data_IF_134496301905
#
_entry.id   IF_134496301905
#
_cell.length_a   1.000
_cell.length_b   1.000
_cell.length_c   1.000
_cell.angle_alpha   90.00
_cell.angle_beta   90.00
_cell.angle_gamma   90.00
#
_symmetry.space_group_name_H-M   'P 1'
#
loop_
_entity.id
_entity.type
_entity.pdbx_description
1 polymer ?
#
# COMPACT_ATOMS: atom_id res chain seq x y z
N UNK A 1 17.80 -25.73 -6.83
CA UNK A 1 16.91 -25.06 -7.50
C UNK A 1 15.60 -25.57 -8.17
N UNK A 2 14.71 -24.96 -7.54
CA UNK A 2 13.44 -25.79 -7.69
C UNK A 2 12.65 -25.01 -8.76
N UNK A 3 12.52 -25.35 -9.82
CA UNK A 3 12.22 -24.53 -11.14
C UNK A 3 10.73 -24.31 -10.28
N UNK A 4 10.09 -23.01 -11.01
CA UNK A 4 8.85 -22.76 -11.28
C UNK A 4 8.06 -23.48 -11.61
N UNK A 5 7.05 -24.15 -11.05
CA UNK A 5 5.87 -24.99 -12.07
C UNK A 5 4.36 -24.06 -12.29
N UNK A 6 3.95 -23.77 -13.22
CA UNK A 6 3.30 -23.02 -13.50
C UNK A 6 1.74 -23.41 -13.04
N UNK A 7 1.30 -24.83 -12.98
CA UNK A 7 0.30 -25.94 -12.79
C UNK A 7 0.51 -25.92 -11.32
N UNK A 8 1.73 -26.05 -11.10
CA UNK A 8 1.54 -26.28 -9.19
C UNK A 8 1.13 -24.52 -8.18
N UNK A 9 1.64 -23.60 -8.99
CA UNK A 9 1.59 -22.50 -8.31
C UNK A 9 1.09 -21.47 -9.28
N UNK A 10 -0.96 -21.43 -8.52
CA UNK A 10 -1.54 -21.26 -9.20
C UNK A 10 -1.64 -19.49 -9.24
N UNK A 11 -0.70 -18.70 -9.73
CA UNK A 11 -0.76 -17.18 -9.23
C UNK A 11 -1.51 -16.44 -10.12
N UNK A 12 -2.68 -16.07 -10.17
CA UNK A 12 -3.08 -14.96 -10.82
C UNK A 12 -2.87 -13.93 -10.40
N UNK A 13 -2.12 -13.15 -11.62
CA UNK A 13 -1.74 -11.52 -11.11
C UNK A 13 -3.12 -10.96 -11.35
N UNK A 14 -3.69 -10.60 -9.83
CA UNK A 14 -4.55 -9.43 -10.24
C UNK A 14 -4.42 -8.40 -10.80
N UNK A 15 -3.31 -8.15 -11.28
CA UNK A 15 -2.61 -6.78 -11.96
C UNK A 15 -3.66 -7.02 -13.37
N UNK A 16 -4.73 -5.94 -13.72
CA UNK A 16 -5.13 -5.85 -15.06
C UNK A 16 -4.32 -5.74 -16.17
N UNK A 17 -4.54 -6.92 -16.91
CA UNK A 17 -3.03 -7.32 -18.20
C UNK A 17 -3.78 -6.41 -19.66
N UNK A 18 -2.41 -6.05 -19.61
CA UNK A 18 -2.11 -4.45 -20.69
C UNK A 18 -2.33 -3.22 -19.93
N UNK A 19 -2.68 -3.35 -18.90
CA UNK A 19 -2.98 -2.06 -17.90
C UNK A 19 -0.88 -1.23 -17.86
N UNK A 20 -1.28 0.04 -18.29
CA UNK A 20 -0.01 0.55 -17.76
C UNK A 20 0.05 1.26 -16.60
N UNK A 21 0.28 0.69 -15.35
CA UNK A 21 0.59 1.37 -14.25
C UNK A 21 1.37 2.53 -13.78
N UNK A 22 1.98 2.92 -14.78
CA UNK A 22 2.50 4.28 -15.01
C UNK A 22 1.72 5.61 -15.43
N UNK A 23 0.65 5.63 -16.06
CA UNK A 23 -0.19 6.10 -15.87
C UNK A 23 -0.74 7.12 -15.19
N UNK A 24 -0.93 8.32 -15.36
CA UNK A 24 -1.49 9.07 -13.96
C UNK A 24 -3.19 8.26 -13.98
N UNK A 25 -3.42 8.68 -12.75
CA UNK A 25 -4.52 7.63 -12.04
C UNK A 25 -4.65 7.60 -10.54
N UNK A 26 -5.71 7.56 -10.17
CA UNK A 26 -6.13 6.83 -8.77
C UNK A 26 -6.27 5.78 -8.19
N UNK A 27 -5.16 4.88 -7.61
CA UNK A 27 -5.05 3.52 -7.27
C UNK A 27 -5.18 3.19 -5.62
N UNK A 28 -6.29 2.55 -5.33
CA UNK A 28 -6.08 1.43 -4.36
C UNK A 28 -5.44 0.62 -4.14
N UNK A 29 -4.60 0.68 -2.33
CA UNK A 29 -3.56 -0.71 -2.41
C UNK A 29 -3.76 -0.88 -0.77
N UNK A 30 -4.05 -2.53 -0.62
CA UNK A 30 -3.63 -3.27 0.05
C UNK A 30 -2.24 -3.98 0.59
N UNK A 31 -1.73 -3.93 1.54
CA UNK A 31 0.04 -3.47 1.79
C UNK A 31 -0.08 -4.80 2.80
N UNK A 32 0.07 -5.87 2.96
CA UNK A 32 -0.02 -6.80 4.02
C UNK A 32 1.23 -7.07 4.83
N UNK A 33 1.21 -7.11 6.54
CA UNK A 33 2.59 -7.87 6.80
C UNK A 33 2.95 -8.88 6.73
N UNK A 34 4.25 -9.46 6.71
CA UNK A 34 4.30 -10.86 6.60
C UNK A 34 3.95 -11.85 7.42
N UNK A 35 3.14 -12.88 6.91
CA UNK A 35 2.13 -13.95 7.70
C UNK A 35 1.17 -13.01 8.61
N UNK A 36 0.79 -12.17 7.80
CA UNK A 36 -0.66 -11.60 8.98
C UNK A 36 -0.07 -10.88 10.16
N UNK A 37 1.01 -10.94 10.27
CA UNK A 37 1.49 -10.76 11.75
C UNK A 37 1.38 -9.10 12.66
N UNK A 38 0.92 -9.09 13.51
CA UNK A 38 -0.03 -7.78 14.59
C UNK A 38 1.49 -7.17 14.63
N UNK A 39 2.11 -6.48 14.05
CA UNK A 39 3.13 -5.68 13.61
C UNK A 39 3.22 -4.39 14.43
N UNK A 40 2.19 -3.40 13.75
CA UNK A 40 1.80 -2.26 13.74
C UNK A 40 1.05 -1.81 14.51
N UNK A 41 0.89 -2.43 15.54
CA UNK A 41 -0.33 -1.95 16.73
C UNK A 41 -1.49 -2.56 17.08
N UNK A 42 -2.47 -1.53 17.79
CA UNK A 42 -3.69 -2.51 18.04
C UNK A 42 -5.13 -1.83 17.79
N UNK A 43 -6.14 -2.13 17.86
CA UNK A 43 -7.29 -1.21 17.20
C UNK A 43 -7.76 -1.37 19.24
N UNK A 44 -7.76 -0.32 19.86
CA UNK A 44 -8.71 -0.27 20.70
C UNK A 44 -10.04 0.54 20.62
N UNK A 45 -10.81 0.28 21.34
CA UNK A 45 -12.18 0.76 21.28
C UNK A 45 -12.89 1.32 19.89
N UNK A 46 -12.23 0.40 18.84
CA UNK A 46 -12.41 1.02 17.26
C UNK A 46 -11.62 2.04 16.78
N UNK A 47 -10.71 2.08 17.47
CA UNK A 47 -9.81 3.42 16.82
C UNK A 47 -8.23 2.20 17.02
N UNK A 48 -7.22 2.72 15.83
CA UNK A 48 -5.84 2.36 15.58
C UNK A 48 -5.39 3.12 16.04
N UNK A 49 -4.30 2.35 17.29
CA UNK A 49 -3.46 2.91 18.03
C UNK A 49 -1.85 1.91 17.52
N UNK A 50 -1.25 2.92 16.73
CA UNK A 50 -0.13 2.73 16.44
C UNK A 50 0.86 2.54 17.46
N UNK A 51 2.03 1.57 17.43
CA UNK A 51 3.34 1.23 18.00
C UNK A 51 4.33 1.88 17.52
N UNK A 52 5.71 1.76 17.60
CA UNK A 52 6.28 2.72 16.87
C UNK A 52 7.43 2.17 15.61
N UNK A 53 6.35 0.97 15.11
CA UNK A 53 6.56 0.14 14.21
C UNK A 53 5.44 0.80 13.01
N UNK A 54 4.48 1.04 13.68
CA UNK A 54 3.07 1.97 12.35
C UNK A 54 3.10 3.05 12.29
N UNK A 55 4.00 3.74 13.58
CA UNK A 55 4.57 4.75 13.10
C UNK A 55 5.98 5.17 12.49
N UNK A 56 6.42 4.25 11.94
CA UNK A 56 7.36 4.52 10.58
C UNK A 56 6.64 3.83 9.17
N UNK A 57 5.46 3.03 9.37
CA UNK A 57 4.74 3.00 8.39
C UNK A 57 3.83 3.97 7.61
N UNK A 58 3.44 5.44 8.99
CA UNK A 58 3.02 6.49 8.69
C UNK A 58 3.79 7.14 8.17
N UNK A 59 5.00 8.02 8.58
CA UNK A 59 5.79 8.36 7.98
C UNK A 59 6.60 7.83 6.78
N UNK A 60 6.63 6.57 6.33
CA UNK A 60 7.38 6.09 5.12
C UNK A 60 6.24 6.21 3.88
N UNK A 61 5.02 6.22 4.27
CA UNK A 61 3.95 6.65 3.50
C UNK A 61 3.39 7.91 3.18
N UNK A 62 3.81 8.90 3.74
CA UNK A 62 3.89 10.05 3.62
C UNK A 62 5.21 10.77 2.65
N UNK A 63 6.05 10.07 2.99
CA UNK A 63 7.65 10.31 2.46
C UNK A 63 7.25 9.91 1.08
N UNK A 64 6.49 9.22 0.30
CA UNK A 64 6.08 9.07 -1.33
C UNK A 64 5.58 10.43 -1.64
N UNK A 65 4.78 10.92 -1.46
CA UNK A 65 4.75 12.36 -1.64
C UNK A 65 5.50 13.75 -1.51
N UNK A 66 6.57 13.19 -0.49
CA UNK A 66 7.68 13.99 -0.82
C UNK A 66 8.50 13.60 -1.54
N UNK A 67 8.73 12.67 -1.65
CA UNK A 67 9.84 12.30 -2.51
C UNK A 67 9.43 12.23 -4.08
N UNK A 68 8.02 12.12 -4.48
CA UNK A 68 7.75 11.93 -6.17
C UNK A 68 6.74 12.71 -5.92
N UNK A 69 7.00 14.10 -6.77
CA UNK A 69 6.32 14.98 -6.91
C UNK A 69 5.04 15.22 -7.76
N UNK A 70 4.85 13.84 -8.17
CA UNK A 70 4.12 13.47 -9.47
C UNK A 70 2.75 12.43 -8.34
N UNK A 71 3.31 12.35 -6.77
CA UNK A 71 2.68 11.25 -5.95
C UNK A 71 1.62 12.34 -5.59
N UNK A 72 0.59 11.71 -5.49
CA UNK A 72 -0.57 12.86 -3.92
C UNK A 72 -0.93 11.94 -3.35
N UNK A 73 -1.44 11.66 -2.10
CA UNK A 73 -1.80 10.50 -1.17
C UNK A 73 -3.29 11.18 -0.96
N UNK A 74 -3.94 10.13 -1.48
CA UNK A 74 -5.87 10.47 -0.91
C UNK A 74 -5.69 9.84 0.70
N UNK A 75 -6.68 8.72 0.72
CA UNK A 75 -7.60 9.09 2.20
C UNK A 75 -6.26 7.25 2.72
N UNK A 76 -5.98 7.20 3.40
CA UNK A 76 -5.09 6.13 4.17
C UNK A 76 -5.65 5.67 5.47
N UNK A 77 -5.41 4.35 5.73
CA UNK A 77 -5.30 3.91 7.12
C UNK A 77 -4.20 2.68 7.61
N UNK A 78 -3.55 2.59 8.90
CA UNK A 78 -2.54 1.55 9.15
C UNK A 78 -3.31 0.78 10.35
N UNK A 79 -3.80 -0.70 9.75
CA UNK A 79 -4.29 -1.44 10.85
C UNK A 79 -3.12 -2.30 11.43
N UNK A 80 -3.33 -3.14 12.52
CA UNK A 80 -2.48 -3.79 12.80
C UNK A 80 -1.81 -4.63 12.25
N UNK A 81 -1.33 -5.38 11.24
CA UNK A 81 -1.32 -6.08 10.52
C UNK A 81 -1.46 -5.31 8.88
N UNK A 82 -2.02 -4.86 8.46
CA UNK A 82 -1.88 -4.23 7.19
C UNK A 82 -1.94 -3.01 6.80
N UNK A 83 -1.92 -2.11 5.42
CA UNK A 83 -2.12 -0.63 5.21
C UNK A 83 -3.06 -0.87 4.25
N UNK A 84 -4.14 -0.22 4.32
CA UNK A 84 -5.00 0.84 3.21
C UNK A 84 -4.13 2.13 2.52
N UNK A 85 -4.46 2.11 1.26
CA UNK A 85 -3.92 3.54 0.76
C UNK A 85 -4.88 3.99 -0.43
N UNK A 86 -4.77 5.47 -0.61
CA UNK A 86 -5.37 5.35 -2.26
C UNK A 86 -3.67 6.18 -2.82
N UNK A 87 -3.01 6.43 -4.15
CA UNK A 87 -2.33 6.76 -4.29
C UNK A 87 -2.72 7.20 -5.68
N UNK A 88 -2.17 8.20 -5.58
CA UNK A 88 -2.33 9.24 -6.96
C UNK A 88 -1.27 9.75 -7.82
N UNK A 89 -1.07 8.92 -9.04
CA UNK A 89 -0.24 9.41 -9.98
C UNK A 89 -1.10 10.87 -11.07
N UNK A 90 -0.04 11.57 -10.82
CA UNK A 90 0.11 12.48 -11.59
C UNK A 90 0.75 13.15 -12.84
N UNK A 91 0.17 13.33 -14.25
CA UNK A 91 0.76 13.29 -15.66
C UNK A 91 2.22 14.30 -15.36
N UNK A 92 2.67 15.01 -14.07
CA UNK A 92 3.40 15.98 -14.15
C UNK A 92 3.44 17.22 -14.73
N UNK A 93 1.88 17.34 -14.96
CA UNK A 93 1.64 18.74 -15.96
C UNK A 93 0.80 19.75 -14.83
N UNK A 94 0.82 19.63 -13.58
CA UNK A 94 1.04 20.69 -12.48
C UNK A 94 1.69 21.79 -11.86
N UNK A 95 1.31 22.87 -12.53
CA UNK A 95 2.14 23.83 -12.24
C UNK A 95 2.31 24.74 -13.80
N UNK A 96 1.95 26.12 -13.83
CA UNK A 96 2.14 27.06 -14.60
C UNK A 96 2.99 26.97 -16.23
N UNK A 97 2.26 26.99 -17.14
CA UNK A 97 3.16 26.60 -18.13
C UNK A 97 3.93 27.61 -18.55
N UNK A 98 5.02 27.14 -18.91
CA UNK A 98 6.18 28.41 -18.67
C UNK A 98 7.08 27.25 -19.12
N UNK A 99 7.30 26.31 -19.15
CA UNK A 99 8.68 25.84 -20.48
C UNK A 99 8.48 24.79 -20.60
N UNK A 100 8.83 23.78 -22.01
CA UNK A 100 8.68 22.20 -21.70
C UNK A 100 9.73 21.66 -20.83
N UNK A 101 9.34 20.94 -19.64
CA UNK A 101 9.98 20.66 -19.03
C UNK A 101 10.33 19.00 -19.46
N UNK A 102 11.31 18.00 -19.40
CA UNK A 102 11.82 17.28 -19.85
C UNK A 102 10.99 15.83 -19.28
N UNK A 103 10.60 14.88 -20.25
CA UNK A 103 9.48 13.60 -19.23
C UNK A 103 10.07 13.40 -18.29
N UNK A 104 9.49 13.75 -17.13
CA UNK A 104 10.27 13.11 -15.94
C UNK A 104 9.90 11.49 -16.13
N UNK A 105 10.89 11.11 -15.70
CA UNK A 105 11.16 9.50 -15.94
C UNK A 105 9.56 9.08 -14.00
N UNK A 106 8.75 8.63 -14.74
CA UNK A 106 8.19 7.90 -13.47
C UNK A 106 8.07 6.82 -12.96
N UNK A 107 8.26 6.42 -11.89
CA UNK A 107 7.97 4.75 -11.50
C UNK A 107 6.65 4.55 -11.48
N UNK A 108 6.13 3.31 -11.82
CA UNK A 108 5.31 2.57 -12.13
C UNK A 108 4.65 2.63 -10.48
N UNK A 109 3.29 2.00 -10.44
CA UNK A 109 2.60 1.88 -9.00
C UNK A 109 3.51 0.96 -8.24
N UNK A 110 3.92 -0.44 -9.03
CA UNK A 110 4.95 -1.50 -8.51
C UNK A 110 6.27 -0.62 -8.04
N UNK A 111 7.23 0.13 -8.50
CA UNK A 111 7.97 0.60 -8.38
C UNK A 111 7.66 1.71 -6.96
N UNK A 112 6.46 2.28 -7.00
CA UNK A 112 6.63 3.03 -5.68
C UNK A 112 5.83 2.28 -4.17
N UNK A 113 5.54 1.68 -4.84
CA UNK A 113 5.18 0.49 -3.72
C UNK A 113 6.46 -0.59 -3.49
N UNK A 114 7.22 -0.83 -3.75
CA UNK A 114 8.50 -1.29 -3.91
C UNK A 114 9.49 -0.65 -3.03
N UNK A 115 9.31 0.99 -3.15
CA UNK A 115 9.98 2.42 -2.64
C UNK A 115 9.55 2.28 -1.04
N UNK A 116 8.43 1.89 -0.65
CA UNK A 116 8.08 2.20 -0.06
C UNK A 116 8.11 0.95 1.32
N UNK A 117 7.89 -0.18 0.89
CA UNK A 117 8.25 -1.41 1.51
C UNK A 117 9.88 -1.25 1.77
N UNK A 118 10.77 -0.99 1.24
CA UNK A 118 11.90 -1.45 1.06
C UNK A 118 12.27 -0.19 2.32
N UNK A 119 11.87 1.07 2.16
CA UNK A 119 12.72 1.92 3.53
C UNK A 119 11.57 1.96 4.52
N UNK A 120 10.75 1.26 4.55
CA UNK A 120 9.62 1.02 5.59
C UNK A 120 10.11 -0.30 6.46
N UNK A 121 10.99 -1.19 5.62
CA UNK A 121 11.47 -2.79 6.06
C UNK A 121 12.69 -2.25 6.73
N UNK A 122 13.43 -1.31 5.95
CA UNK A 122 14.55 -0.72 6.44
C UNK A 122 14.82 -0.28 7.55
N UNK A 123 13.92 0.40 8.13
CA UNK A 123 13.83 1.40 9.24
C UNK A 123 13.35 0.42 10.46
N UNK A 124 12.40 -0.21 10.27
CA UNK A 124 11.76 -1.53 11.29
C UNK A 124 12.74 -2.26 11.63
N UNK A 125 13.72 -2.41 10.75
CA UNK A 125 15.18 -3.33 11.04
C UNK A 125 15.94 -3.07 11.61
N UNK A 126 16.26 -1.86 11.62
CA UNK A 126 17.11 -1.17 12.29
C UNK A 126 16.59 -0.98 14.11
N UNK A 127 15.01 -0.29 14.46
CA UNK A 127 14.85 -0.26 15.50
C UNK A 127 14.79 -1.67 16.22
N UNK A 128 14.30 -2.77 15.75
CA UNK A 128 14.33 -4.21 16.24
C UNK A 128 15.24 -5.08 16.27
N UNK A 129 16.62 -4.22 15.81
CA UNK A 129 17.86 -4.93 15.41
C UNK A 129 17.69 -6.56 14.88
N UNK A 130 17.26 -5.98 13.96
CA UNK A 130 17.30 -7.55 12.82
C UNK A 130 17.32 -7.59 11.38
N UNK A 131 18.52 -7.17 10.83
CA UNK A 131 18.67 -7.10 9.86
C UNK A 131 18.36 -8.12 8.99
N UNK A 132 17.68 -7.92 7.95
CA UNK A 132 17.39 -8.68 6.49
C UNK A 132 15.98 -9.11 6.57
N UNK A 133 15.58 -9.34 8.44
CA UNK A 133 13.86 -9.78 8.40
C UNK A 133 13.33 -8.99 7.55
N UNK A 134 11.92 -9.47 7.17
CA UNK A 134 10.96 -9.69 6.01
C UNK A 134 9.60 -9.31 6.95
N UNK A 135 9.19 -7.91 6.74
CA UNK A 135 7.87 -7.17 6.94
C UNK A 135 6.69 -7.15 6.01
N UNK A 136 6.71 -6.85 4.74
CA UNK A 136 5.72 -7.12 3.97
C UNK A 136 5.83 -8.46 3.32
N UNK A 137 4.44 -8.85 2.62
CA UNK A 137 4.06 -9.63 1.97
C UNK A 137 4.87 -9.28 0.49
N UNK A 138 5.20 -10.32 -0.49
CA UNK A 138 5.71 -10.18 -1.76
C UNK A 138 4.88 -9.21 -2.62
N UNK A 139 3.47 -9.44 -2.57
CA UNK A 139 2.79 -8.95 -3.06
C UNK A 139 1.88 -8.21 -2.63
N UNK A 140 1.08 -7.21 -2.71
CA UNK A 140 -0.10 -6.30 -2.59
C UNK A 140 -0.91 -6.62 -3.41
N UNK A 141 -2.40 -6.10 -2.92
CA UNK A 141 -3.58 -5.88 -3.50
C UNK A 141 -3.70 -4.65 -4.37
N UNK A 142 -3.64 -4.79 -5.82
CA UNK A 142 -4.60 -3.22 -6.14
C UNK A 142 -5.86 -3.08 -7.27
N UNK A 143 -6.19 -1.82 -6.92
CA UNK A 143 -7.59 -1.33 -7.69
C UNK A 143 -7.52 0.10 -8.40
N UNK A 144 -7.82 -0.13 -9.61
CA UNK A 144 -7.56 1.29 -10.28
C UNK A 144 -9.27 1.89 -9.86
N UNK A 145 -9.09 3.09 -9.61
CA UNK A 145 -10.18 3.87 -9.29
C UNK A 145 -10.56 4.97 -10.00
N UNK A 146 -11.51 4.61 -11.00
CA UNK A 146 -12.22 5.38 -12.27
C UNK A 146 -12.86 6.42 -12.66
N UNK A 147 -13.39 6.80 -11.24
CA UNK A 147 -14.55 7.86 -10.74
C UNK A 147 -14.44 8.24 -9.64
N UNK A 148 -15.05 9.58 -9.27
CA UNK A 148 -15.16 10.51 -7.97
C UNK A 148 -16.12 9.45 -6.89
N UNK A 149 -17.65 9.10 -7.67
CA UNK A 149 -18.37 8.00 -6.77
C UNK A 149 -17.30 6.60 -6.10
N UNK A 150 -16.45 5.92 -7.33
CA UNK A 150 -15.46 4.92 -6.34
C UNK A 150 -14.40 5.87 -5.84
N UNK A 151 -14.24 6.36 -5.92
CA UNK A 151 -12.88 7.52 -4.76
C UNK A 151 -13.48 7.64 -3.31
N UNK A 152 -15.03 7.73 -3.41
CA UNK A 152 -15.68 8.32 -2.37
C UNK A 152 -16.53 6.95 -1.47
N UNK A 153 -16.38 6.00 -2.09
CA UNK A 153 -16.51 4.87 -1.24
C UNK A 153 -15.57 4.26 -1.11
N UNK A 154 -14.48 3.89 -1.70
CA UNK A 154 -12.85 3.64 -1.19
C UNK A 154 -12.56 4.40 -0.33
N UNK A 155 -12.58 5.49 -0.39
CA UNK A 155 -12.25 6.13 1.38
C UNK A 155 -12.67 6.27 2.10
N UNK A 156 -14.33 6.19 2.30
CA UNK A 156 -15.47 5.94 3.28
C UNK A 156 -14.51 4.80 4.36
N UNK A 157 -14.91 3.62 3.03
CA UNK A 157 -14.02 2.34 3.82
C UNK A 157 -12.55 2.30 4.30
N UNK A 158 -11.77 3.00 4.13
CA UNK A 158 -10.52 3.21 4.63
C UNK A 158 -10.62 3.71 6.01
N UNK A 159 -11.15 4.62 6.09
CA UNK A 159 -11.90 5.64 7.06
C UNK A 159 -12.75 4.67 8.29
N UNK A 160 -13.63 3.92 7.79
CA UNK A 160 -14.28 2.87 8.84
C UNK A 160 -13.95 1.74 8.75
N UNK A 161 -12.06 1.72 8.55
CA UNK A 161 -11.73 0.09 8.56
C UNK A 161 -11.28 0.08 10.14
N UNK A 162 -10.66 0.92 10.67
CA UNK A 162 -10.59 0.40 12.24
C UNK A 162 -11.90 -0.20 13.28
N UNK A 163 -12.89 0.65 13.24
CA UNK A 163 -14.10 0.80 13.89
C UNK A 163 -14.43 -1.06 13.04
N UNK A 164 -14.63 -1.58 12.18
CA UNK A 164 -14.96 -2.90 11.21
C UNK A 164 -13.80 -3.99 11.42
N UNK A 165 -12.99 -3.72 12.12
CA UNK A 165 -11.53 -4.53 12.41
C UNK A 165 -12.06 -6.21 12.36
N UNK A 166 -13.38 -6.03 13.16
CA UNK A 166 -13.93 -7.75 13.77
C UNK A 166 -14.18 -8.39 12.34
N UNK A 167 -14.60 -7.69 11.46
CA UNK A 167 -15.01 -8.24 10.24
C UNK A 167 -14.13 -7.80 9.11
N UNK A 168 -12.42 -7.20 9.40
CA UNK A 168 -12.00 -7.76 8.03
C UNK A 168 -11.38 -8.88 7.56
N UNK A 169 -10.63 -8.90 5.91
CA UNK A 169 -10.51 -10.30 5.47
C UNK A 169 -8.99 -10.76 6.29
N UNK A 170 -8.45 -9.53 6.17
CA UNK A 170 -6.71 -9.47 6.84
C UNK A 170 -6.86 -10.06 8.50
N UNK A 171 -7.83 -10.25 9.58
CA UNK A 171 -8.01 -10.29 10.49
C UNK A 171 -7.76 -11.79 10.80
N UNK A 172 -6.59 -12.08 11.53
CA UNK A 172 -6.16 -13.46 11.48
C UNK A 172 -7.65 -14.42 12.38
N UNK A 173 -8.36 -13.47 13.27
CA UNK A 173 -9.60 -14.13 14.34
C UNK A 173 -10.41 -14.24 13.41
N UNK A 174 -10.59 -13.49 12.25
CA UNK A 174 -12.14 -13.72 11.20
C UNK A 174 -11.83 -15.09 10.56
N UNK A 175 -11.96 -16.30 10.66
CA UNK A 175 -12.02 -17.66 10.26
C UNK A 175 -13.24 -17.27 9.67
N UNK A 176 -13.34 -17.58 8.03
CA UNK A 176 -14.37 -17.60 7.69
C UNK A 176 -14.20 -19.38 7.44
N UNK A 177 -15.64 -19.70 7.93
CA UNK A 177 -15.59 -21.50 7.74
C UNK A 177 -15.47 -22.01 5.89
N UNK A 178 -14.58 -22.78 5.64
CA UNK A 178 -14.50 -23.06 4.18
C UNK A 178 -15.78 -23.84 3.73
#
# INVERSE_FOLDING_TARGET
MSKFDPKIHHRHSIRLQGYDYSQAGAYFVTIVAWQREMLFGEIVDGEMVLNDFGKIISEKWQWLETQYEYVELGAWVIMPNHHHGILVIHDGRGGSRSAPTPPIKRKPLGGLIGAFKTVSTKQINLLRDTEGQVVWQRNYYERIIRNESEMDRISRYIESNPIRWADDDENPNNVRPL
#
